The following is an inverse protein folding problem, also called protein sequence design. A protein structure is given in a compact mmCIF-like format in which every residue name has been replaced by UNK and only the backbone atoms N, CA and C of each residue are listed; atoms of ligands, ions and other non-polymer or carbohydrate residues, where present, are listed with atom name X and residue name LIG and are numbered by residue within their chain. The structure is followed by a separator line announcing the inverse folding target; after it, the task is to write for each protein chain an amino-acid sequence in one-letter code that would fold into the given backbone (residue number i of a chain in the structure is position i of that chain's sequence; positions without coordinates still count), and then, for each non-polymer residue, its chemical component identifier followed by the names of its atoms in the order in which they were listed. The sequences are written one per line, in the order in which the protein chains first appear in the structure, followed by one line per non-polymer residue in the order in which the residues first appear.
data_IF_412859559418
#
_entry.id   IF_412859559418
#
_cell.length_a   1.000
_cell.length_b   1.000
_cell.length_c   1.000
_cell.angle_alpha   90.00
_cell.angle_beta   90.00
_cell.angle_gamma   90.00
#
_symmetry.space_group_name_H-M   'P 1'
#
loop_
_entity.id
_entity.type
_entity.pdbx_description
1 polymer ?
#
# COMPACT_ATOMS: atom_id res chain seq x y z
N UNK A 1 -26.14 4.54 -26.95
CA UNK A 1 -25.06 4.54 -27.21
C UNK A 1 -23.91 5.10 -25.71
N UNK A 2 -23.60 3.89 -25.31
CA UNK A 2 -23.10 4.04 -23.62
C UNK A 2 -22.47 5.53 -23.29
N UNK A 3 -23.04 5.76 -22.15
CA UNK A 3 -22.48 7.20 -21.67
C UNK A 3 -21.79 6.35 -20.69
N UNK A 4 -20.20 6.82 -20.50
CA UNK A 4 -19.39 5.99 -20.24
C UNK A 4 -18.71 6.65 -18.53
N UNK A 5 -19.41 5.52 -18.18
CA UNK A 5 -19.55 6.35 -16.44
C UNK A 5 -17.97 7.15 -15.87
N UNK A 6 -17.71 8.09 -15.80
CA UNK A 6 -17.23 9.21 -15.31
C UNK A 6 -16.12 8.33 -14.57
N UNK A 7 -16.37 7.31 -13.43
CA UNK A 7 -15.52 6.94 -12.63
C UNK A 7 -14.17 6.09 -13.06
N UNK A 8 -14.64 5.33 -14.50
CA UNK A 8 -14.01 4.26 -14.78
C UNK A 8 -12.73 5.25 -15.73
N UNK A 9 -13.72 6.24 -16.20
CA UNK A 9 -12.37 7.30 -16.89
C UNK A 9 -11.34 8.12 -16.02
N UNK A 10 -11.91 8.19 -14.97
CA UNK A 10 -10.77 9.09 -13.78
C UNK A 10 -9.73 7.78 -13.39
N UNK A 11 -10.67 6.68 -13.49
CA UNK A 11 -9.61 5.66 -12.75
C UNK A 11 -8.12 5.20 -14.09
N UNK A 12 -8.73 5.40 -15.22
CA UNK A 12 -7.56 4.82 -16.15
C UNK A 12 -6.91 6.15 -16.32
N UNK A 13 -6.84 7.61 -16.31
CA UNK A 13 -6.42 8.46 -16.08
C UNK A 13 -5.26 8.46 -15.08
N UNK A 14 -5.70 8.19 -13.92
CA UNK A 14 -4.70 7.71 -12.97
C UNK A 14 -3.36 6.73 -12.86
N UNK A 15 -3.94 5.79 -13.71
CA UNK A 15 -2.91 4.50 -14.34
C UNK A 15 -2.23 4.88 -15.09
N UNK A 16 -2.51 5.44 -15.86
CA UNK A 16 -1.78 6.06 -16.98
C UNK A 16 -0.29 7.19 -16.35
N UNK A 17 -0.79 7.46 -15.65
CA UNK A 17 0.22 8.56 -14.55
C UNK A 17 1.53 8.05 -14.31
N UNK A 18 1.28 6.38 -13.67
CA UNK A 18 1.96 5.23 -12.86
C UNK A 18 2.96 4.98 -13.76
N UNK A 19 4.34 5.48 -13.54
CA UNK A 19 5.02 4.71 -14.01
C UNK A 19 5.89 3.88 -13.70
N UNK A 20 5.76 2.43 -14.18
CA UNK A 20 5.79 1.04 -13.85
C UNK A 20 7.22 1.19 -13.69
N UNK A 21 8.35 1.48 -14.61
CA UNK A 21 9.47 1.37 -14.84
C UNK A 21 10.48 1.46 -13.78
N UNK A 22 9.51 2.63 -12.87
CA UNK A 22 10.80 2.98 -11.46
C UNK A 22 10.49 2.46 -10.35
N UNK A 23 11.59 2.05 -9.36
CA UNK A 23 11.06 1.39 -8.35
C UNK A 23 10.43 3.25 -7.47
N UNK A 24 9.49 2.31 -6.84
CA UNK A 24 8.78 3.25 -5.20
C UNK A 24 8.76 2.29 -4.32
N UNK A 25 8.87 3.32 -3.06
CA UNK A 25 9.24 2.83 -1.79
C UNK A 25 7.62 1.79 -1.06
N UNK A 26 6.45 2.56 -1.43
CA UNK A 26 5.25 1.88 -1.49
C UNK A 26 4.92 1.07 -2.38
N UNK A 27 5.17 0.53 -3.33
CA UNK A 27 5.31 -0.42 -3.42
C UNK A 27 6.32 -1.79 -3.07
N UNK A 28 7.25 -1.53 -3.19
CA UNK A 28 8.31 -2.11 -2.42
C UNK A 28 7.92 -2.79 -1.27
N UNK A 29 7.43 -1.99 -0.04
CA UNK A 29 6.32 -1.93 1.05
C UNK A 29 5.60 -3.11 0.72
N UNK A 30 4.56 -3.04 -0.02
CA UNK A 30 3.85 -3.80 -0.42
C UNK A 30 4.10 -5.36 -0.81
N UNK A 31 4.90 -5.12 -1.66
CA UNK A 31 5.24 -6.63 -1.88
C UNK A 31 5.83 -7.31 -0.57
N UNK A 32 6.66 -7.20 -0.05
CA UNK A 32 6.66 -7.34 1.19
C UNK A 32 5.74 -8.22 2.41
N UNK A 33 4.71 -7.51 2.65
CA UNK A 33 3.32 -7.76 3.25
C UNK A 33 2.52 -8.63 2.39
N UNK A 34 2.72 -9.14 1.20
CA UNK A 34 1.88 -9.97 0.59
C UNK A 34 0.99 -9.47 -0.32
N UNK A 35 1.07 -7.82 -0.63
CA UNK A 35 -0.02 -7.44 -1.76
C UNK A 35 0.19 -7.89 -3.06
N UNK A 36 -0.59 -7.55 -3.87
CA UNK A 36 -0.98 -7.25 -5.54
C UNK A 36 -0.33 -6.03 -6.01
N UNK A 37 -0.29 -4.91 -5.73
CA UNK A 37 0.18 -3.70 -6.45
C UNK A 37 1.85 -3.74 -6.25
N UNK A 38 2.41 -4.84 -6.73
CA UNK A 38 3.91 -4.80 -6.98
C UNK A 38 3.57 -4.83 -7.97
N UNK A 39 4.89 -3.92 -9.03
CA UNK A 39 5.38 -4.33 -10.90
C UNK A 39 7.04 -5.35 -10.42
N UNK A 40 7.08 -6.09 -11.42
CA UNK A 40 8.29 -6.64 -11.63
C UNK A 40 9.98 -5.91 -10.69
N UNK A 41 10.06 -4.64 -11.28
CA UNK A 41 10.99 -3.91 -10.89
C UNK A 41 11.05 -3.90 -9.22
N UNK A 42 10.00 -3.86 -8.20
CA UNK A 42 10.30 -4.10 -6.94
C UNK A 42 10.10 -5.23 -6.35
N UNK A 43 9.92 -6.21 -7.16
CA UNK A 43 9.60 -7.85 -6.96
C UNK A 43 11.32 -8.04 -6.89
N UNK A 44 12.00 -7.85 -8.07
CA UNK A 44 13.53 -8.22 -7.92
C UNK A 44 14.06 -7.72 -6.66
N UNK A 45 13.96 -6.55 -6.82
CA UNK A 45 14.65 -6.03 -5.84
C UNK A 45 14.02 -6.76 -4.45
N UNK A 46 13.10 -6.69 -4.24
CA UNK A 46 12.69 -7.36 -3.01
C UNK A 46 12.76 -9.03 -2.73
N UNK A 47 13.27 -9.57 -3.78
CA UNK A 47 13.52 -10.89 -3.65
C UNK A 47 15.55 -10.73 -3.11
N UNK A 48 15.90 -10.09 -3.67
CA UNK A 48 17.46 -9.97 -3.64
C UNK A 48 17.86 -9.56 -2.39
N UNK A 49 16.60 -8.67 -1.65
CA UNK A 49 16.58 -8.41 -0.09
C UNK A 49 16.05 -9.36 0.68
N UNK A 50 15.37 -10.10 0.22
CA UNK A 50 14.61 -11.13 1.06
C UNK A 50 16.42 -12.61 1.16
N UNK A 51 17.02 -12.64 0.14
CA UNK A 51 18.39 -13.05 0.37
C UNK A 51 19.65 -12.94 1.19
N UNK A 52 19.56 -11.25 1.61
CA UNK A 52 20.40 -10.67 2.56
C UNK A 52 19.90 -10.40 3.67
N UNK A 53 18.43 -10.30 3.84
CA UNK A 53 17.93 -10.10 5.06
C UNK A 53 16.42 -10.44 5.21
N UNK A 54 16.40 -11.79 5.14
CA UNK A 54 15.29 -12.42 5.39
C UNK A 54 14.30 -12.11 6.42
N UNK A 55 14.80 -11.85 7.74
CA UNK A 55 13.94 -11.09 8.67
C UNK A 55 12.82 -9.61 8.41
N UNK A 56 13.69 -9.07 7.20
CA UNK A 56 13.06 -7.89 6.70
C UNK A 56 11.16 -8.15 6.69
N UNK A 57 11.04 -9.40 5.94
CA UNK A 57 9.45 -9.88 5.59
C UNK A 57 8.54 -9.39 6.76
N UNK A 58 9.37 -10.50 8.06
CA UNK A 58 8.80 -10.26 9.58
C UNK A 58 8.30 -8.72 9.79
N UNK A 59 9.51 -8.35 9.50
CA UNK A 59 9.34 -6.89 9.97
C UNK A 59 8.54 -6.00 9.31
N UNK A 60 7.77 -6.17 8.15
CA UNK A 60 6.79 -5.56 7.21
C UNK A 60 5.70 -6.11 7.92
N UNK A 61 5.20 -7.00 8.37
CA UNK A 61 4.24 -8.12 8.23
C UNK A 61 3.76 -7.52 9.80
N UNK A 62 4.79 -7.43 10.67
CA UNK A 62 4.56 -7.07 12.28
C UNK A 62 4.36 -5.81 12.48
N UNK A 63 4.88 -4.66 11.51
CA UNK A 63 4.73 -3.43 11.65
C UNK A 63 3.44 -3.17 10.86
N UNK A 64 2.70 -3.70 9.77
CA UNK A 64 1.41 -3.45 9.74
C UNK A 64 0.43 -4.07 10.65
N UNK A 65 1.19 -5.59 11.56
CA UNK A 65 -0.20 -5.89 12.24
C UNK A 65 -0.09 -5.22 13.95
N UNK A 66 0.78 -4.26 13.88
CA UNK A 66 1.04 -3.18 14.88
C UNK A 66 0.05 -1.84 14.34
N UNK A 67 0.30 -1.63 13.32
CA UNK A 67 -0.92 -0.21 12.88
C UNK A 67 -2.10 -0.39 12.97
N UNK A 68 -2.61 -1.35 12.32
CA UNK A 68 -3.56 -1.83 12.60
C UNK A 68 -4.46 -1.93 13.94
N UNK A 69 -3.66 -2.42 14.83
CA UNK A 69 -3.95 -2.53 16.39
C UNK A 69 -3.70 -1.01 17.23
N UNK A 70 -2.94 -0.38 16.59
CA UNK A 70 -2.94 1.10 17.04
C UNK A 70 -4.23 2.12 16.72
N UNK A 71 -4.64 1.95 15.38
CA UNK A 71 -5.83 2.52 14.75
C UNK A 71 -6.37 2.17 14.92
N UNK A 72 -6.85 0.96 15.94
CA UNK A 72 -7.82 0.48 16.28
C UNK A 72 -8.04 0.87 17.94
N UNK A 73 -6.96 0.78 18.49
CA UNK A 73 -6.84 1.19 19.97
C UNK A 73 -7.04 2.92 19.89
N UNK A 74 -6.99 3.43 19.48
CA UNK A 74 -6.59 4.90 19.05
C UNK A 74 -8.52 5.65 18.96
N UNK A 75 -9.24 4.67 17.16
CA UNK A 75 -10.36 5.17 17.08
C UNK A 75 -11.51 4.51 18.07
N UNK A 76 -11.07 3.60 18.99
CA UNK A 76 -12.33 2.66 19.59
C UNK A 76 -11.89 3.43 21.13
N UNK A 77 -11.03 3.34 21.54
CA UNK A 77 -10.28 3.29 23.08
C UNK A 77 -10.52 4.84 23.80
N UNK A 78 -9.77 5.69 22.43
CA UNK A 78 -9.30 7.62 22.60
C UNK A 78 -10.15 7.85 22.15
N UNK A 79 -11.28 7.71 21.46
CA UNK A 79 -11.98 8.83 20.63
C UNK A 79 -11.23 9.41 19.78
N UNK A 80 -10.44 9.12 18.95
CA UNK A 80 -9.50 9.80 17.88
C UNK A 80 -10.64 9.36 16.46
N UNK A 81 -11.45 9.97 15.92
CA UNK A 81 -11.73 9.88 14.87
C UNK A 81 -11.36 10.67 13.50
N UNK A 82 -10.36 11.16 13.72
CA UNK A 82 -10.02 12.05 12.61
C UNK A 82 -8.24 11.47 12.01
N UNK A 83 -8.07 10.50 11.21
CA UNK A 83 -6.90 10.11 10.16
C UNK A 83 -6.67 11.37 9.03
N UNK A 84 -5.41 11.87 9.53
CA UNK A 84 -4.66 13.06 8.53
C UNK A 84 -4.69 12.53 7.21
N UNK A 85 -5.70 12.02 6.33
CA UNK A 85 -5.71 12.30 5.23
C UNK A 85 -7.23 12.29 4.71
N UNK A 86 -7.40 13.79 4.55
CA UNK A 86 -8.64 14.07 3.75
C UNK A 86 -10.42 13.32 4.39
N UNK A 87 -10.38 13.42 5.63
CA UNK A 87 -11.70 13.44 6.84
C UNK A 87 -12.24 11.82 6.36
N UNK A 88 -11.55 10.99 5.99
CA UNK A 88 -11.96 9.95 5.61
C UNK A 88 -12.40 8.36 7.02
N UNK A 89 -12.58 8.16 8.26
CA UNK A 89 -12.76 7.56 9.10
C UNK A 89 -12.55 5.95 8.05
N UNK A 90 -11.94 4.97 8.60
CA UNK A 90 -11.70 3.83 7.67
C UNK A 90 -12.82 3.18 8.80
#
# INVERSE_FOLDING_TARGET
MSDSNPEIVAAAQTRTRIDTSKPHSARFWNYFVGGKDNYEVPREIGDHIKEIFPGLVDVAVTSRHFLGRAVRYLAGEQGVGVCQHDGVVV
#
